data_IF_595378142607
#
_entry.id   IF_595378142607
#
_cell.length_a   1.000
_cell.length_b   1.000
_cell.length_c   1.000
_cell.angle_alpha   90.00
_cell.angle_beta   90.00
_cell.angle_gamma   90.00
#
_symmetry.space_group_name_H-M   'P 1'
#
loop_
_entity.id
_entity.type
_entity.pdbx_description
1 polymer ?
#
# COMPACT_ATOMS: atom_id res chain seq x y z
N UNK A 1 -27.42 18.12 11.89
CA UNK A 1 -27.88 17.76 10.59
C UNK A 1 -26.48 17.70 10.33
N UNK A 2 -26.31 16.50 9.43
CA UNK A 2 -25.39 16.31 8.60
C UNK A 2 -25.15 17.24 6.79
N UNK A 3 -23.63 17.92 7.19
CA UNK A 3 -23.43 18.63 5.89
C UNK A 3 -24.15 17.65 4.14
N UNK A 4 -23.79 16.59 4.29
CA UNK A 4 -24.30 15.93 2.92
C UNK A 4 -24.87 14.61 3.33
N UNK A 5 -25.39 14.40 2.40
CA UNK A 5 -26.53 13.00 2.43
C UNK A 5 -25.71 11.99 1.78
N UNK A 6 -24.61 11.81 1.43
CA UNK A 6 -23.90 10.88 0.82
C UNK A 6 -22.10 11.15 0.85
N UNK A 7 -21.84 9.67 1.01
CA UNK A 7 -20.23 9.50 0.85
C UNK A 7 -19.69 10.61 -0.44
N UNK A 8 -20.38 10.26 -1.75
CA UNK A 8 -19.76 11.03 -2.32
C UNK A 8 -20.32 12.67 -2.18
N UNK A 9 -20.80 13.32 -1.80
CA UNK A 9 -21.13 14.81 -1.69
C UNK A 9 -19.74 15.24 -0.33
N UNK A 10 -19.63 13.87 0.61
CA UNK A 10 -18.39 14.16 1.64
C UNK A 10 -17.43 14.66 0.85
N UNK A 11 -17.35 13.67 0.12
CA UNK A 11 -15.67 13.12 -0.84
C UNK A 11 -15.60 14.88 -1.63
N UNK A 12 -16.28 14.65 -2.53
CA UNK A 12 -16.53 15.97 -3.55
C UNK A 12 -16.08 16.85 -2.45
N UNK A 13 -16.61 17.90 -1.19
CA UNK A 13 -16.32 18.63 -0.95
C UNK A 13 -15.03 18.71 -0.26
N UNK A 14 -14.58 17.63 0.53
CA UNK A 14 -13.39 17.27 1.10
C UNK A 14 -12.14 17.52 0.13
N UNK A 15 -12.37 17.59 -1.56
CA UNK A 15 -11.32 17.71 -2.41
C UNK A 15 -11.35 19.10 -2.43
N UNK A 16 -11.95 19.97 -2.01
CA UNK A 16 -12.13 21.59 -2.11
C UNK A 16 -12.11 21.99 -0.82
N UNK A 17 -11.97 21.55 0.12
CA UNK A 17 -11.72 21.84 1.69
C UNK A 17 -10.08 22.98 1.69
N UNK A 18 -9.58 22.10 1.80
CA UNK A 18 -8.06 22.40 1.58
C UNK A 18 -7.22 22.90 0.28
N UNK A 19 -6.71 24.68 0.26
CA UNK A 19 -6.28 24.98 -0.91
C UNK A 19 -4.89 24.00 -1.48
N UNK A 20 -4.49 23.31 -0.70
CA UNK A 20 -3.73 22.43 -1.11
C UNK A 20 -3.83 20.91 -0.85
N UNK A 21 -3.44 20.19 -2.30
CA UNK A 21 -3.93 18.80 -2.22
C UNK A 21 -2.72 17.99 -0.87
N UNK A 22 -1.87 18.14 -1.07
CA UNK A 22 -0.83 17.77 -0.11
C UNK A 22 -0.21 18.85 0.67
N UNK A 23 -0.68 18.80 1.89
CA UNK A 23 0.11 19.86 3.06
C UNK A 23 0.54 18.92 4.31
N UNK A 24 1.53 18.49 4.14
CA UNK A 24 1.89 17.65 5.68
C UNK A 24 2.82 19.07 6.90
N UNK A 25 1.60 17.93 7.55
CA UNK A 25 1.52 18.76 9.17
C UNK A 25 0.88 17.94 10.16
N UNK A 26 1.01 17.81 11.19
CA UNK A 26 0.54 17.25 12.18
C UNK A 26 -0.29 18.27 13.17
N UNK A 27 -0.12 19.59 13.35
CA UNK A 27 -0.82 20.50 14.66
C UNK A 27 -2.67 20.17 14.47
N UNK A 28 -2.80 20.36 12.54
CA UNK A 28 -4.53 20.50 11.86
C UNK A 28 -4.92 19.06 12.83
N UNK A 29 -4.24 18.38 12.19
CA UNK A 29 -5.13 16.96 12.40
C UNK A 29 -4.75 15.94 13.72
N UNK A 30 -3.98 16.71 14.88
CA UNK A 30 -3.50 16.31 16.37
C UNK A 30 -4.81 17.18 17.28
N UNK A 31 -4.92 18.47 16.81
CA UNK A 31 -5.74 19.55 17.17
C UNK A 31 -7.28 19.18 17.05
N UNK A 32 -7.93 18.59 15.99
CA UNK A 32 -9.34 18.00 15.81
C UNK A 32 -9.53 16.71 16.20
N UNK A 33 -8.31 15.56 16.38
CA UNK A 33 -8.54 14.67 16.85
C UNK A 33 -8.05 14.46 18.44
N UNK A 34 -7.54 15.88 18.99
CA UNK A 34 -8.36 15.65 20.96
C UNK A 34 -9.39 16.42 20.96
N UNK A 35 -10.15 16.91 20.14
CA UNK A 35 -11.27 17.67 20.20
C UNK A 35 -12.54 16.41 20.24
N UNK A 36 -12.22 15.43 19.16
CA UNK A 36 -12.99 14.32 18.90
C UNK A 36 -12.97 13.52 19.96
N UNK A 37 -11.94 13.01 20.62
CA UNK A 37 -11.30 12.00 21.44
C UNK A 37 -10.56 12.55 22.71
N UNK A 38 -11.15 13.22 23.27
CA UNK A 38 -10.34 13.58 24.86
C UNK A 38 -10.05 12.80 25.93
N UNK A 39 -10.79 11.73 25.57
CA UNK A 39 -10.33 10.86 27.20
C UNK A 39 -10.42 8.77 26.20
N UNK A 40 -10.06 8.98 25.06
CA UNK A 40 -9.73 7.46 24.58
C UNK A 40 -8.77 6.67 25.24
N UNK A 41 -9.66 5.11 25.46
CA UNK A 41 -8.30 4.17 25.32
C UNK A 41 -7.83 4.16 24.14
N UNK A 42 -6.65 4.30 23.41
CA UNK A 42 -6.04 3.72 22.63
C UNK A 42 -5.96 1.79 22.24
N UNK A 43 -6.86 1.73 21.23
CA UNK A 43 -6.18 0.04 20.98
C UNK A 43 -4.52 0.00 20.35
N UNK A 44 -4.20 -1.51 20.87
CA UNK A 44 -2.75 -1.79 20.11
C UNK A 44 -2.57 -0.99 18.77
N UNK A 45 -1.71 0.05 18.75
CA UNK A 45 -1.04 0.23 17.52
C UNK A 45 0.27 -0.30 16.65
N UNK A 46 -0.37 -0.74 15.31
CA UNK A 46 0.69 -1.21 14.54
C UNK A 46 0.96 0.20 13.68
N UNK A 47 1.79 0.86 13.46
CA UNK A 47 2.04 1.95 12.20
C UNK A 47 3.52 1.18 11.18
N UNK A 48 2.64 1.23 10.16
CA UNK A 48 3.55 0.40 8.56
C UNK A 48 4.13 1.88 7.84
N UNK A 49 4.72 1.92 7.55
CA UNK A 49 5.56 2.70 6.36
C UNK A 49 6.45 2.71 5.75
N UNK A 50 6.96 2.75 4.66
CA UNK A 50 7.58 2.55 3.34
C UNK A 50 7.74 2.68 2.50
N UNK A 51 8.08 2.39 1.27
CA UNK A 51 8.00 2.72 -0.16
C UNK A 51 6.94 1.76 -0.46
N UNK A 52 7.40 0.45 -0.79
CA UNK A 52 6.59 -0.37 -1.36
C UNK A 52 6.13 -1.79 0.13
N UNK A 53 5.16 -2.63 0.04
CA UNK A 53 4.95 -3.53 0.68
C UNK A 53 4.13 -3.03 1.92
N UNK A 54 3.95 -1.95 2.12
CA UNK A 54 2.79 -1.26 3.55
C UNK A 54 1.46 -1.77 3.18
N UNK A 55 0.76 -2.08 2.27
CA UNK A 55 -0.51 -2.37 2.58
C UNK A 55 -0.27 -3.90 2.19
N UNK A 56 0.23 -4.93 1.81
CA UNK A 56 0.89 -6.18 2.28
C UNK A 56 0.83 -6.42 3.05
N UNK A 57 1.58 -5.86 4.11
CA UNK A 57 2.12 -6.13 5.79
C UNK A 57 0.98 -5.84 6.24
N UNK A 58 0.02 -4.35 6.09
CA UNK A 58 -1.59 -4.03 6.71
C UNK A 58 -2.17 -5.39 6.81
N UNK A 59 -2.43 -6.46 5.82
CA UNK A 59 -3.58 -7.09 4.88
C UNK A 59 -3.09 -8.72 5.77
N UNK A 60 -1.61 -8.45 5.73
CA UNK A 60 -1.38 -9.81 6.90
C UNK A 60 -1.40 -9.44 8.16
N UNK A 61 -1.12 -8.65 8.90
CA UNK A 61 -1.60 -8.31 10.26
C UNK A 61 -2.80 -8.33 10.29
N UNK A 62 -3.46 -7.87 9.64
CA UNK A 62 -5.41 -8.17 9.53
C UNK A 62 -5.60 -9.40 9.56
N UNK A 63 -4.93 -10.54 9.17
CA UNK A 63 -5.79 -11.67 8.37
C UNK A 63 -5.18 -12.46 9.82
N UNK A 64 -3.82 -12.47 10.78
CA UNK A 64 -3.60 -12.87 11.16
C UNK A 64 -4.05 -12.93 12.66
N UNK A 65 -4.56 -11.77 12.95
CA UNK A 65 -4.61 -10.97 13.90
C UNK A 65 -6.42 -11.51 14.16
N UNK A 66 -7.08 -10.98 13.22
CA UNK A 66 -8.58 -12.09 13.21
C UNK A 66 -8.06 -13.66 13.15
N UNK A 67 -7.39 -14.72 12.65
CA UNK A 67 -7.39 -15.60 12.53
C UNK A 67 -7.05 -16.06 14.41
N UNK A 68 -6.69 -15.12 14.79
CA UNK A 68 -6.65 -15.66 16.03
C UNK A 68 -7.70 -15.34 17.17
N UNK A 69 -8.74 -14.50 16.59
CA UNK A 69 -9.54 -14.01 16.99
C UNK A 69 -10.31 -12.76 17.82
N UNK A 70 -9.24 -11.83 17.32
CA UNK A 70 -9.04 -10.22 18.04
C UNK A 70 -9.91 -9.55 17.41
N UNK A 71 -10.35 -8.24 17.40
CA UNK A 71 -11.56 -7.58 16.60
C UNK A 71 -10.25 -6.20 16.03
N UNK A 72 -10.24 -6.32 14.87
CA UNK A 72 -8.91 -5.86 14.03
C UNK A 72 -9.63 -4.33 13.81
N UNK A 73 -9.01 -3.10 13.20
CA UNK A 73 -8.80 -1.68 12.96
C UNK A 73 -7.69 -2.06 11.76
N UNK A 74 -8.17 -1.83 10.20
CA UNK A 74 -6.97 -1.56 9.30
C UNK A 74 -7.51 -0.38 8.42
N UNK A 75 -6.50 0.98 8.34
CA UNK A 75 -6.74 1.91 7.93
C UNK A 75 -5.36 1.74 6.48
N UNK A 76 -6.22 1.48 5.23
CA UNK A 76 -4.91 1.54 4.49
C UNK A 76 -5.50 2.67 2.58
N UNK A 77 -4.01 2.70 2.41
CA UNK A 77 -4.18 3.73 0.94
C UNK A 77 -3.26 3.71 -0.22
N UNK A 78 -3.95 4.31 -0.64
CA UNK A 78 -5.29 5.09 -1.98
C UNK A 78 -5.74 3.17 -1.81
N UNK A 79 -7.00 3.75 -1.96
CA UNK A 79 -8.35 2.68 -2.56
C UNK A 79 -8.18 2.12 -4.21
N UNK A 80 -8.65 1.16 -4.43
CA UNK A 80 -8.95 0.93 -6.06
C UNK A 80 -9.70 0.85 -6.35
N UNK A 81 -10.96 0.51 -5.91
CA UNK A 81 -12.55 0.88 -6.62
C UNK A 81 -13.32 1.29 -5.31
N UNK A 82 -13.68 1.15 -4.19
CA UNK A 82 -14.54 1.98 -3.54
C UNK A 82 -13.88 2.49 -2.14
N UNK A 83 -13.84 4.04 -1.85
CA UNK A 83 -13.39 4.80 -0.35
C UNK A 83 -13.04 3.67 0.56
N UNK A 84 -14.28 2.96 0.69
CA UNK A 84 -14.53 2.31 1.82
C UNK A 84 -13.36 0.80 2.52
N UNK A 85 -12.49 0.91 0.94
CA UNK A 85 -11.77 -0.21 1.44
C UNK A 85 -10.19 0.49 2.08
N UNK A 86 -10.17 1.79 2.48
CA UNK A 86 -8.95 2.52 2.98
C UNK A 86 -9.48 2.05 4.71
N UNK A 87 -11.15 2.05 5.03
CA UNK A 87 -11.24 1.85 6.49
C UNK A 87 -11.79 0.22 6.77
N UNK A 88 -11.12 -0.54 7.23
CA UNK A 88 -12.01 -1.85 7.35
C UNK A 88 -11.92 -2.20 9.26
N UNK A 89 -13.45 -2.94 9.20
CA UNK A 89 -12.73 -3.50 10.79
C UNK A 89 -12.96 -4.94 10.38
N UNK A 90 -12.64 -6.08 10.96
CA UNK A 90 -12.59 -7.45 11.03
C UNK A 90 -12.62 -8.06 9.38
N UNK A 91 -11.81 -7.00 8.56
CA UNK A 91 -11.36 -7.34 7.27
C UNK A 91 -12.62 -6.83 6.15
N UNK A 92 -13.30 -6.80 6.76
CA UNK A 92 -15.01 -5.84 6.10
C UNK A 92 -14.73 -4.58 5.62
N UNK A 93 -14.60 -3.75 4.90
CA UNK A 93 -14.74 -2.41 4.31
C UNK A 93 -16.04 -1.61 5.30
N UNK A 94 -15.78 -0.76 6.07
CA UNK A 94 -17.04 0.05 6.81
C UNK A 94 -18.17 0.59 5.34
N UNK A 95 -19.49 0.81 6.20
CA UNK A 95 -20.29 1.25 5.26
C UNK A 95 -20.46 3.01 4.96
N UNK A 96 -20.70 3.34 3.79
CA UNK A 96 -21.04 5.10 3.88
C UNK A 96 -21.22 5.96 4.83
N UNK A 97 -22.78 5.00 5.29
CA UNK A 97 -23.14 5.59 6.77
C UNK A 97 -22.35 6.23 7.89
N UNK A 98 -21.29 4.93 7.98
CA UNK A 98 -20.51 5.02 9.45
C UNK A 98 -19.36 6.04 8.67
N UNK A 99 -18.76 6.21 7.91
CA UNK A 99 -18.27 7.25 7.29
C UNK A 99 -18.62 8.35 7.18
N UNK A 100 -19.86 8.56 6.83
CA UNK A 100 -20.67 9.67 6.77
C UNK A 100 -20.39 10.09 8.23
N UNK A 101 -21.27 9.54 9.34
CA UNK A 101 -21.23 9.96 10.72
C UNK A 101 -20.02 10.30 11.02
N UNK A 102 -18.61 9.40 11.03
CA UNK A 102 -17.21 10.14 11.29
C UNK A 102 -16.76 11.32 10.51
N UNK A 103 -17.15 11.73 9.45
CA UNK A 103 -17.04 12.80 8.63
C UNK A 103 -17.97 14.18 9.48
N UNK A 104 -19.26 13.92 9.71
CA UNK A 104 -20.13 15.04 10.17
C UNK A 104 -19.76 15.46 12.04
N UNK A 105 -19.24 14.45 12.78
CA UNK A 105 -18.34 14.84 13.66
C UNK A 105 -16.96 15.45 13.72
N UNK A 106 -16.03 15.03 12.99
CA UNK A 106 -14.88 15.84 12.63
C UNK A 106 -15.87 17.43 12.19
N UNK A 107 -16.33 17.44 11.07
CA UNK A 107 -17.11 18.79 11.15
C UNK A 107 -17.48 19.29 12.13
N UNK A 108 -18.23 18.95 12.88
CA UNK A 108 -18.87 19.48 14.31
C UNK A 108 -17.81 20.61 15.28
N UNK A 109 -16.13 19.85 14.92
CA UNK A 109 -15.75 19.84 16.22
C UNK A 109 -14.26 20.15 15.39
N UNK A 110 -14.03 20.69 14.45
CA UNK A 110 -13.00 21.17 13.58
C UNK A 110 -13.11 22.52 13.17
N UNK A 111 -13.83 23.03 13.68
CA UNK A 111 -14.22 24.59 13.45
C UNK A 111 -13.69 25.29 12.41
N UNK A 112 -12.57 25.96 12.35
CA UNK A 112 -12.22 26.65 10.97
C UNK A 112 -10.74 26.03 11.21
N UNK A 113 -10.18 25.28 11.55
CA UNK A 113 -9.01 24.34 10.69
C UNK A 113 -9.61 23.46 9.34
N UNK A 114 -9.04 24.01 7.97
CA UNK A 114 -9.08 23.53 7.13
C UNK A 114 -8.26 21.91 7.18
N UNK A 115 -9.07 20.85 6.88
CA UNK A 115 -7.87 19.51 6.89
C UNK A 115 -7.90 19.34 5.40
N UNK A 116 -7.18 18.33 4.58
CA UNK A 116 -6.72 17.84 3.62
C UNK A 116 -7.43 16.71 3.77
N UNK A 117 -7.45 15.83 2.22
CA UNK A 117 -8.65 14.89 1.63
C UNK A 117 -8.07 14.04 2.77
N UNK A 118 -6.67 13.72 2.91
CA UNK A 118 -5.99 12.66 3.53
C UNK A 118 -6.02 12.90 5.17
N UNK A 119 -5.96 13.84 5.74
CA UNK A 119 -6.55 14.44 7.04
C UNK A 119 -7.59 13.77 7.44
N UNK A 120 -8.41 14.53 6.92
CA UNK A 120 -9.64 13.72 7.32
C UNK A 120 -9.92 12.71 7.20
N UNK A 121 -9.06 11.84 5.89
CA UNK A 121 -9.66 10.66 5.99
C UNK A 121 -9.18 9.25 7.27
N UNK A 122 -7.54 10.10 7.66
CA UNK A 122 -7.47 9.49 9.34
C UNK A 122 -8.20 9.72 9.94
N UNK A 123 -8.69 10.75 10.72
CA UNK A 123 -9.09 11.01 11.30
C UNK A 123 -10.97 10.61 11.56
N UNK A 124 -11.69 10.09 10.43
CA UNK A 124 -12.61 9.36 10.05
C UNK A 124 -11.85 8.17 10.98
N UNK A 125 -10.80 7.12 10.24
CA UNK A 125 -10.48 5.82 10.62
C UNK A 125 -10.12 5.80 12.12
N UNK A 126 -9.73 6.95 12.66
CA UNK A 126 -9.71 7.11 14.00
C UNK A 126 -10.95 7.21 14.94
N UNK A 127 -11.79 7.71 14.47
CA UNK A 127 -12.48 7.97 15.31
C UNK A 127 -13.83 6.95 15.10
N UNK A 128 -13.83 6.50 14.18
CA UNK A 128 -14.45 4.96 13.52
C UNK A 128 -14.12 3.68 15.21
N UNK A 129 -12.58 3.80 14.57
CA UNK A 129 -11.76 2.48 15.38
C UNK A 129 -12.02 2.46 17.02
N UNK A 130 -11.93 3.85 17.16
CA UNK A 130 -11.99 4.23 18.53
C UNK A 130 -13.69 3.77 19.38
N UNK A 131 -14.22 4.16 18.63
CA UNK A 131 -15.74 3.70 18.79
C UNK A 131 -16.14 2.24 18.77
N UNK A 132 -15.11 1.38 17.70
CA UNK A 132 -15.72 -0.01 17.23
C UNK A 132 -15.05 -1.13 18.50
N UNK A 133 -14.72 -0.48 19.88
CA UNK A 133 -13.84 -1.60 21.18
C UNK A 133 -12.97 -2.22 20.40
N UNK A 134 -11.68 -1.82 19.18
CA UNK A 134 -11.02 -3.16 18.94
C UNK A 134 -10.03 -3.14 19.80
N UNK A 135 -9.05 -4.59 19.69
CA UNK A 135 -8.05 -4.64 20.33
C UNK A 135 -6.90 -4.41 19.62
N UNK A 136 -6.96 -4.75 18.85
CA UNK A 136 -5.85 -3.46 17.59
C UNK A 136 -6.07 -3.04 16.33
N UNK A 137 -5.80 -1.70 15.79
CA UNK A 137 -5.55 -1.04 14.72
C UNK A 137 -4.42 -0.98 14.06
N UNK A 138 -4.22 -1.32 12.79
CA UNK A 138 -3.31 -0.98 11.75
C UNK A 138 -3.62 0.09 11.14
N UNK A 139 -2.05 1.03 11.27
CA UNK A 139 -2.10 2.03 10.37
C UNK A 139 -1.30 2.31 9.04
N UNK A 140 -1.61 2.43 7.84
CA UNK A 140 -0.77 2.31 7.07
C UNK A 140 -0.62 3.93 6.83
N UNK A 141 0.78 4.27 6.59
CA UNK A 141 1.39 5.86 6.18
C UNK A 141 1.14 6.21 4.85
N UNK A 142 0.28 7.40 4.60
CA UNK A 142 0.29 7.66 3.76
C UNK A 142 1.57 7.87 2.39
N UNK A 143 1.88 8.87 3.27
CA UNK A 143 3.29 9.66 2.40
C UNK A 143 4.26 10.17 3.82
N UNK A 144 5.76 9.53 3.38
CA UNK A 144 6.34 9.88 4.14
C UNK A 144 6.36 9.25 5.60
N UNK A 145 6.41 9.60 6.53
CA UNK A 145 5.94 9.17 7.72
C UNK A 145 6.25 10.20 8.92
N UNK A 146 7.03 11.03 8.88
CA UNK A 146 7.36 11.70 10.07
C UNK A 146 6.19 13.13 10.26
N UNK A 147 6.14 13.50 9.25
CA UNK A 147 4.40 14.65 8.96
C UNK A 147 2.95 14.17 8.47
N UNK A 148 3.14 12.55 8.76
CA UNK A 148 1.79 11.88 7.55
C UNK A 148 1.04 12.03 8.73
N UNK A 149 -0.23 12.68 9.00
CA UNK A 149 -1.65 12.36 9.10
C UNK A 149 -1.56 11.17 10.09
N UNK A 150 -1.53 9.76 10.12
CA UNK A 150 -0.93 9.16 10.67
C UNK A 150 -0.58 8.88 11.75
N UNK A 151 0.39 9.32 12.13
CA UNK A 151 2.14 9.63 13.11
C UNK A 151 1.75 10.42 14.15
N UNK A 152 -0.08 11.13 14.38
CA UNK A 152 -0.34 11.89 15.56
C UNK A 152 -0.91 10.62 16.60
N UNK A 153 -0.79 9.57 16.21
CA UNK A 153 -0.80 8.51 16.90
C UNK A 153 0.45 7.38 17.32
N UNK A 154 0.59 7.60 18.48
CA UNK A 154 2.41 6.65 18.95
C UNK A 154 1.61 5.52 18.78
N UNK A 155 2.27 4.53 18.28
CA UNK A 155 2.18 3.36 17.64
C UNK A 155 3.05 2.21 18.49
N UNK A 156 2.78 1.22 19.17
CA UNK A 156 2.95 0.48 20.08
C UNK A 156 4.35 -0.50 19.20
N UNK A 157 4.29 -0.42 17.87
CA UNK A 157 5.12 -1.37 17.14
C UNK A 157 5.39 -0.71 15.70
N UNK A 158 6.74 -0.01 15.35
CA UNK A 158 6.92 1.10 13.81
C UNK A 158 7.20 -0.13 13.00
N UNK A 159 7.02 -0.70 11.77
CA UNK A 159 7.30 -1.35 11.04
C UNK A 159 7.84 -0.58 9.28
N UNK A 160 8.63 -0.44 9.10
CA UNK A 160 9.16 -0.36 8.09
C UNK A 160 9.74 -1.09 6.59
N UNK A 161 8.98 -1.43 5.62
CA UNK A 161 8.39 -2.10 4.77
C UNK A 161 10.09 -2.20 3.65
N UNK A 162 10.27 -1.17 2.56
CA UNK A 162 10.96 -1.10 2.18
C UNK A 162 11.49 0.82 1.72
N UNK A 163 12.88 0.87 1.45
CA UNK A 163 13.11 2.01 1.25
C UNK A 163 13.73 2.66 -0.05
N UNK A 164 12.87 3.03 -1.35
CA UNK A 164 13.21 3.20 -2.56
C UNK A 164 12.83 4.65 -2.97
N UNK A 165 13.47 4.76 -4.36
CA UNK A 165 13.26 6.37 -5.07
C UNK A 165 12.21 6.65 -4.89
N UNK A 166 10.73 7.07 -4.50
CA UNK A 166 9.58 7.48 -4.75
C UNK A 166 8.84 9.25 -4.04
N UNK A 167 8.17 9.37 -4.67
CA UNK A 167 7.48 11.25 -4.38
C UNK A 167 8.21 11.96 -4.16
N UNK A 168 9.70 12.42 -5.07
CA UNK A 168 11.06 13.11 -4.94
C UNK A 168 10.48 14.46 -4.35
N UNK A 169 9.45 15.26 -4.84
CA UNK A 169 9.19 16.46 -4.90
C UNK A 169 8.68 16.54 -3.32
N UNK A 170 8.44 15.47 -2.66
CA UNK A 170 7.86 15.64 -0.93
C UNK A 170 9.06 14.98 0.42
N UNK A 171 9.70 13.69 -0.22
CA UNK A 171 10.67 12.93 0.86
C UNK A 171 12.17 13.20 0.16
N UNK A 172 12.42 14.00 -1.29
CA UNK A 172 13.87 14.48 -1.13
C UNK A 172 14.23 13.24 -2.63
N UNK A 173 15.37 13.41 -3.12
CA UNK A 173 15.88 12.69 -4.02
C UNK A 173 16.91 11.72 -3.27
N UNK A 174 16.62 11.36 -2.06
CA UNK A 174 17.51 10.33 -2.04
C UNK A 174 17.48 9.03 -0.93
N UNK A 175 17.51 8.00 -0.95
CA UNK A 175 17.28 6.84 -0.14
C UNK A 175 17.17 6.95 1.37
N UNK A 176 18.44 7.94 1.78
CA UNK A 176 19.11 8.57 3.20
C UNK A 176 18.11 9.68 3.40
N UNK A 177 17.33 10.60 2.31
CA UNK A 177 16.39 11.76 2.67
C UNK A 177 14.57 11.28 2.63
N UNK A 178 14.51 10.29 2.35
CA UNK A 178 13.47 9.11 2.42
C UNK A 178 13.03 8.25 3.79
N UNK A 179 14.71 7.96 3.96
CA UNK A 179 14.40 6.82 5.01
C UNK A 179 14.50 7.53 6.29
N UNK A 180 15.12 8.75 6.66
CA UNK A 180 15.02 9.76 7.52
C UNK A 180 13.46 10.31 7.67
N UNK A 181 12.45 10.93 6.80
CA UNK A 181 11.25 10.63 6.23
C UNK A 181 10.27 9.67 7.26
N UNK A 182 10.72 8.54 7.03
CA UNK A 182 10.08 7.21 7.40
C UNK A 182 10.36 6.67 8.74
N UNK A 183 11.31 7.12 9.32
CA UNK A 183 11.80 7.22 10.73
C UNK A 183 11.09 7.88 11.49
N UNK A 184 10.48 9.04 11.08
CA UNK A 184 9.52 9.72 11.32
C UNK A 184 8.23 9.02 12.22
N UNK A 185 8.19 7.78 12.17
CA UNK A 185 7.10 7.14 12.89
C UNK A 185 8.30 6.13 14.26
N UNK A 186 8.83 6.32 14.31
CA UNK A 186 9.71 5.80 15.03
C UNK A 186 9.44 6.21 16.91
N UNK A 187 9.46 5.26 17.87
CA UNK A 187 9.15 5.98 19.37
C UNK A 187 10.38 4.86 20.13
N UNK A 188 10.67 6.61 21.05
CA UNK A 188 11.60 5.52 22.37
C UNK A 188 11.02 4.35 22.99
N UNK A 189 12.28 3.66 23.26
CA UNK A 189 11.39 2.35 23.77
C UNK A 189 10.55 1.26 22.82
N UNK A 190 9.80 1.86 21.84
CA UNK A 190 9.06 1.39 21.13
C UNK A 190 10.14 0.10 20.40
N UNK A 191 9.17 -0.87 19.44
CA UNK A 191 10.14 -1.95 19.14
C UNK A 191 9.94 -1.03 17.00
N UNK A 192 10.96 -0.85 16.65
CA UNK A 192 10.78 -0.28 15.47
C UNK A 192 11.53 -1.50 14.28
N UNK A 193 10.68 -2.18 13.53
CA UNK A 193 10.93 -2.83 12.60
C UNK A 193 11.50 -2.23 11.08
N UNK A 194 12.70 -3.22 10.68
CA UNK A 194 13.14 -3.09 9.55
C UNK A 194 13.03 -4.27 8.70
N UNK A 195 12.28 -3.68 7.49
CA UNK A 195 12.01 -5.07 6.76
C UNK A 195 13.35 -4.79 5.50
N UNK A 196 13.45 -3.87 5.20
CA UNK A 196 14.58 -3.55 4.00
C UNK A 196 16.31 -4.17 4.53
N UNK A 197 16.60 -5.45 3.25
CA UNK A 197 17.78 -5.78 3.17
C UNK A 197 18.74 -5.10 3.35
N UNK A 198 18.86 -3.79 2.91
CA UNK A 198 19.83 -2.76 2.52
C UNK A 198 18.95 -1.42 3.37
N UNK A 199 18.80 -1.22 4.15
CA UNK A 199 18.51 0.32 4.79
C UNK A 199 19.63 1.06 4.40
N UNK A 200 19.20 2.13 4.42
CA UNK A 200 19.56 3.76 4.74
C UNK A 200 20.50 4.07 5.98
N UNK A 201 21.36 4.64 6.16
CA UNK A 201 22.39 4.39 7.25
C UNK A 201 21.05 5.64 8.42
N UNK A 202 20.96 6.29 7.61
CA UNK A 202 19.86 7.59 8.11
C UNK A 202 18.59 6.86 8.83
N UNK A 203 18.04 5.78 8.26
CA UNK A 203 17.17 5.11 9.18
C UNK A 203 17.40 4.61 10.40
N UNK A 204 19.18 3.83 10.13
CA UNK A 204 19.56 3.17 11.25
C UNK A 204 19.59 4.18 12.29
N UNK A 205 20.43 5.00 12.01
CA UNK A 205 20.81 6.40 13.13
C UNK A 205 19.66 7.38 13.39
N UNK A 206 18.65 6.93 13.15
CA UNK A 206 17.29 8.15 13.20
C UNK A 206 16.99 6.92 14.86
N UNK A 207 16.78 5.41 14.66
CA UNK A 207 16.19 4.83 15.28
C UNK A 207 17.08 4.74 16.48
N UNK A 208 18.69 5.20 16.92
CA UNK A 208 19.52 5.23 17.83
C UNK A 208 19.06 6.22 18.20
N UNK A 209 19.05 7.46 17.63
CA UNK A 209 18.82 8.79 17.83
C UNK A 209 17.12 8.78 19.22
N UNK A 210 16.76 7.93 18.70
CA UNK A 210 14.90 7.86 19.39
C UNK A 210 14.83 7.07 20.04
N UNK A 211 16.48 6.37 20.61
CA UNK A 211 16.07 5.39 21.45
C UNK A 211 14.87 4.33 21.33
N UNK A 212 14.76 4.24 19.85
CA UNK A 212 14.08 2.62 19.72
C UNK A 212 14.58 1.77 19.73
N UNK A 213 13.57 0.67 19.79
CA UNK A 213 14.11 -0.86 20.09
C UNK A 213 14.30 -1.49 17.87
N UNK A 214 15.44 -1.31 17.92
CA UNK A 214 15.62 -1.78 16.65
C UNK A 214 15.80 -3.20 16.23
N UNK A 215 15.12 -3.87 15.22
CA UNK A 215 14.99 -5.21 14.96
C UNK A 215 15.30 -4.90 13.35
N UNK A 216 16.27 -5.58 12.39
CA UNK A 216 16.94 -5.60 11.18
C UNK A 216 16.52 -6.50 10.98
N UNK A 217 15.85 -7.09 9.49
CA UNK A 217 16.07 -8.37 8.69
C UNK A 217 17.61 -8.78 8.15
N UNK A 218 17.83 -9.93 8.65
CA UNK A 218 18.56 -10.74 8.31
C UNK A 218 20.20 -10.61 9.32
N UNK A 219 19.35 -9.33 10.24
CA UNK A 219 20.22 -9.44 11.43
C UNK A 219 19.58 -10.11 12.95
N UNK A 220 18.27 -9.88 13.02
CA UNK A 220 17.63 -9.75 14.21
C UNK A 220 16.80 -11.09 13.90
N UNK A 221 16.74 -11.15 13.11
CA UNK A 221 15.51 -11.28 12.38
C UNK A 221 15.45 -12.34 10.75
N UNK A 222 14.92 -13.40 10.16
CA UNK A 222 15.21 -13.82 9.14
C UNK A 222 14.24 -14.96 8.79
N UNK A 223 14.27 -15.35 7.07
CA UNK A 223 13.06 -16.71 6.56
C UNK A 223 14.43 -17.25 5.82
N UNK A 224 14.12 -18.84 5.34
CA UNK A 224 14.59 -19.71 4.49
C UNK A 224 13.46 -20.40 4.03
N UNK A 225 13.68 -20.00 2.86
CA UNK A 225 12.69 -20.84 1.78
C UNK A 225 12.97 -21.93 1.23
N UNK A 226 11.93 -22.75 1.46
CA UNK A 226 12.36 -24.46 0.78
C UNK A 226 11.49 -24.64 -0.43
N UNK A 227 11.23 -25.93 -0.98
CA UNK A 227 10.82 -25.98 -2.02
C UNK A 227 8.62 -25.31 -2.31
N UNK A 228 8.46 -26.01 -1.19
CA UNK A 228 6.67 -25.86 -0.88
C UNK A 228 6.30 -24.88 0.52
N UNK A 229 7.77 -25.08 1.64
CA UNK A 229 7.42 -24.29 2.73
C UNK A 229 8.26 -23.34 2.44
N UNK A 230 8.49 -22.21 4.21
CA UNK A 230 9.38 -21.65 4.27
C UNK A 230 9.49 -21.87 6.38
N UNK A 231 10.59 -21.66 6.86
CA UNK A 231 11.08 -20.99 8.08
C UNK A 231 11.20 -19.51 8.13
N UNK A 232 11.10 -19.57 9.63
CA UNK A 232 11.05 -18.09 9.91
C UNK A 232 11.78 -18.18 11.43
N UNK A 233 12.46 -17.04 11.38
CA UNK A 233 14.06 -17.77 12.80
C UNK A 233 13.86 -15.52 13.15
N UNK A 234 13.81 -15.88 14.73
CA UNK A 234 14.25 -14.67 15.68
C UNK A 234 14.42 -14.82 16.76
N UNK A 235 16.19 -14.73 16.93
CA UNK A 235 16.25 -15.55 18.31
C UNK A 235 16.41 -16.78 18.49
N UNK A 236 16.04 -17.35 19.69
CA UNK A 236 15.62 -18.35 20.21
C UNK A 236 14.26 -19.31 19.64
N UNK A 237 13.28 -18.13 18.53
CA UNK A 237 12.27 -17.85 18.39
C UNK A 237 11.99 -18.73 16.74
N UNK A 238 11.63 -20.08 16.37
CA UNK A 238 11.97 -20.81 15.16
C UNK A 238 9.98 -20.90 14.95
N UNK A 239 9.80 -20.71 13.76
CA UNK A 239 8.55 -21.26 12.97
C UNK A 239 8.44 -22.15 11.86
N UNK A 240 8.72 -23.50 11.52
CA UNK A 240 8.73 -24.36 10.88
C UNK A 240 7.97 -24.39 10.09
N UNK A 241 8.02 -24.79 8.23
CA UNK A 241 6.98 -25.66 7.62
C UNK A 241 5.71 -24.44 7.87
N UNK A 242 5.98 -22.80 7.51
CA UNK A 242 5.17 -21.87 7.22
C UNK A 242 4.41 -22.50 5.68
N UNK A 243 3.31 -22.26 5.08
CA UNK A 243 2.67 -22.50 3.95
C UNK A 243 3.43 -21.19 3.19
N UNK A 244 3.64 -21.16 1.97
CA UNK A 244 3.78 -19.94 1.34
C UNK A 244 3.05 -18.87 1.37
N UNK A 245 3.40 -17.77 1.29
CA UNK A 245 2.62 -16.31 1.56
C UNK A 245 1.31 -16.69 0.36
N UNK A 246 0.11 -15.89 0.18
CA UNK A 246 -1.34 -16.14 0.10
C UNK A 246 -0.87 -14.71 -1.52
N UNK A 247 -0.36 -13.87 -0.53
CA UNK A 247 0.04 -12.82 -1.79
C UNK A 247 1.52 -13.51 -2.80
N UNK A 248 1.70 -13.08 -4.24
CA UNK A 248 2.34 -13.97 -4.99
C UNK A 248 3.61 -12.68 -5.05
N UNK A 249 4.77 -13.31 -5.08
CA UNK A 249 6.55 -12.39 -5.40
C UNK A 249 7.21 -12.91 -4.02
N UNK A 250 8.80 -12.96 -4.69
CA UNK A 250 9.76 -13.17 -3.93
C UNK A 250 9.67 -12.61 -2.49
N UNK A 251 9.15 -10.99 -2.77
CA UNK A 251 9.31 -9.76 -1.84
C UNK A 251 8.11 -10.18 -0.77
N UNK A 252 7.06 -11.10 -0.89
CA UNK A 252 6.36 -11.57 0.15
C UNK A 252 6.68 -12.71 0.78
N UNK A 253 7.69 -12.86 1.19
CA UNK A 253 8.42 -13.82 2.02
C UNK A 253 8.86 -12.63 3.24
N UNK A 254 9.52 -11.47 2.51
CA UNK A 254 10.08 -10.57 3.41
C UNK A 254 8.98 -9.74 4.27
N UNK A 255 8.21 -9.16 3.99
CA UNK A 255 6.78 -8.68 4.36
C UNK A 255 6.58 -9.60 5.27
N UNK A 256 5.96 -10.83 5.15
CA UNK A 256 5.61 -11.64 5.72
C UNK A 256 6.13 -11.92 6.88
N UNK A 257 7.34 -11.68 6.52
CA UNK A 257 8.72 -12.03 7.81
C UNK A 257 8.60 -10.68 8.38
N UNK A 258 8.71 -9.72 8.54
CA UNK A 258 8.60 -9.09 9.31
C UNK A 258 7.22 -7.86 10.12
N UNK A 259 6.48 -9.54 9.25
CA UNK A 259 4.82 -8.75 9.79
C UNK A 259 4.60 -10.30 11.04
N UNK A 260 5.38 -11.80 10.61
CA UNK A 260 5.83 -12.47 12.36
C UNK A 260 6.16 -11.77 13.30
N UNK A 261 7.32 -10.74 12.88
CA UNK A 261 8.26 -10.01 13.71
C UNK A 261 7.48 -9.21 14.51
N UNK A 262 6.72 -8.56 14.02
CA UNK A 262 5.51 -7.34 14.63
C UNK A 262 4.54 -8.04 15.37
N UNK A 263 3.86 -8.80 15.43
CA UNK A 263 3.53 -10.16 16.05
C UNK A 263 3.91 -10.72 16.97
N UNK A 264 5.28 -11.27 17.42
CA UNK A 264 6.07 -11.67 18.10
C UNK A 264 6.10 -10.71 19.30
N UNK A 265 7.03 -9.34 18.57
CA UNK A 265 6.80 -8.41 20.09
C UNK A 265 5.82 -7.87 20.64
N UNK A 266 4.68 -8.10 20.10
CA UNK A 266 3.61 -8.09 20.75
C UNK A 266 3.07 -8.89 21.59
N UNK A 267 3.80 -10.23 21.73
CA UNK A 267 2.85 -11.66 22.15
C UNK A 267 2.36 -11.47 23.90
N UNK A 268 3.19 -10.82 24.39
CA UNK A 268 2.68 -10.35 25.52
C UNK A 268 1.84 -9.72 26.09
N UNK A 269 1.09 -9.00 24.97
CA UNK A 269 -0.34 -8.11 25.62
C UNK A 269 -1.51 -8.81 24.28
N UNK A 270 -0.80 -9.05 23.11
CA UNK A 270 -2.15 -9.51 22.29
C UNK A 270 -1.17 -10.87 21.46
N UNK A 271 -1.24 -12.06 22.20
CA UNK A 271 -0.43 -13.17 22.16
C UNK A 271 -1.70 -13.69 20.87
N UNK A 272 -0.57 -14.52 20.04
CA UNK A 272 -1.02 -15.10 18.43
C UNK A 272 -0.51 -16.57 18.58
N UNK A 273 -1.29 -17.67 17.96
CA UNK A 273 -1.05 -18.90 18.05
C UNK A 273 -0.41 -19.09 16.70
N UNK A 274 0.68 -19.75 16.08
CA UNK A 274 1.81 -20.27 15.26
C UNK A 274 0.01 -21.09 14.19
N UNK A 275 -0.69 -21.24 14.24
CA UNK A 275 -2.06 -21.75 13.97
C UNK A 275 -2.18 -20.51 12.92
N UNK A 276 -2.61 -19.57 13.55
CA UNK A 276 -3.46 -17.81 13.56
C UNK A 276 -1.83 -17.50 12.71
N UNK A 277 -0.70 -17.70 12.93
CA UNK A 277 0.15 -17.34 11.24
C UNK A 277 -0.25 -17.61 10.50
N UNK A 278 -0.36 -18.78 10.29
CA UNK A 278 -0.03 -20.18 9.29
C UNK A 278 -1.59 -19.60 8.80
N UNK A 279 -2.44 -19.82 8.77
CA UNK A 279 -3.92 -19.08 8.43
C UNK A 279 -3.81 -17.98 7.44
N UNK A 280 -3.56 -16.91 8.55
CA UNK A 280 -3.63 -15.37 7.79
C UNK A 280 -2.49 -15.25 6.62
N UNK A 281 -1.02 -15.86 7.17
CA UNK A 281 -0.76 -15.97 6.34
C UNK A 281 -1.09 -16.69 4.37
N UNK A 282 -1.71 -17.53 4.67
CA UNK A 282 -2.51 -18.13 3.48
C UNK A 282 -3.67 -17.79 2.72
N UNK A 283 -3.86 -17.09 3.62
CA UNK A 283 -5.61 -16.87 3.17
C UNK A 283 -6.00 -15.58 3.05
N UNK A 284 -4.72 -14.73 2.05
CA UNK A 284 -4.74 -13.17 1.75
C UNK A 284 -5.20 -12.86 0.69
N UNK A 285 -6.44 -11.82 0.59
CA UNK A 285 -5.72 -11.46 -1.06
C UNK A 285 -5.88 -10.16 -1.34
N UNK A 286 -5.14 -9.28 -1.72
CA UNK A 286 -5.27 -7.54 -1.99
C UNK A 286 -5.02 -7.56 -3.39
N UNK A 287 -6.12 -6.50 -3.95
CA UNK A 287 -6.45 -6.57 -5.48
C UNK A 287 -5.00 -5.27 -5.64
N UNK A 288 -4.44 -6.01 -7.35
CA UNK A 288 -4.06 -5.11 -7.73
C UNK A 288 -2.62 -5.89 -7.18
N UNK A 289 -1.97 -6.78 -6.56
CA UNK A 289 -0.88 -7.11 -6.42
C UNK A 289 -0.82 -8.61 -6.91
N UNK A 290 0.32 -8.48 -8.24
CA UNK A 290 0.14 -10.28 -9.16
C UNK A 290 -0.70 -10.88 -8.83
N UNK A 291 -2.57 -9.78 -8.69
CA UNK A 291 -3.83 -10.43 -9.29
C UNK A 291 -3.98 -11.22 -10.63
N UNK A 292 -3.92 -12.46 -10.88
CA UNK A 292 -4.14 -13.38 -11.93
C UNK A 292 -5.65 -13.43 -11.97
N UNK A 293 -5.84 -12.89 -13.20
CA UNK A 293 -7.55 -13.21 -13.36
C UNK A 293 -7.14 -14.31 -15.08
N UNK A 294 -8.02 -15.03 -14.26
CA UNK A 294 -8.63 -16.18 -15.32
C UNK A 294 -9.69 -15.79 -16.56
N UNK A 295 -9.00 -15.60 -18.01
CA UNK A 295 -9.90 -15.11 -18.82
C UNK A 295 -9.19 -16.09 -20.40
N UNK A 296 -9.62 -16.21 -21.16
CA UNK A 296 -9.32 -16.80 -22.38
C UNK A 296 -7.84 -16.94 -22.63
N UNK A 297 -7.39 -15.06 -22.41
CA UNK A 297 -5.90 -14.90 -22.31
C UNK A 297 -5.91 -14.49 -20.77
N UNK A 298 -4.62 -15.29 -20.23
CA UNK A 298 -5.17 -15.04 -18.83
C UNK A 298 -4.50 -13.08 -19.14
N UNK A 299 -5.13 -12.33 -17.67
CA UNK A 299 -4.66 -11.01 -17.10
C UNK A 299 -3.93 -10.91 -16.26
N UNK A 300 -2.93 -10.61 -15.58
CA UNK A 300 -2.09 -9.98 -14.83
C UNK A 300 -2.17 -8.52 -14.78
N UNK A 301 -2.48 -8.12 -12.93
CA UNK A 301 -3.08 -6.90 -12.64
C UNK A 301 -2.17 -6.15 -11.82
N UNK A 302 -1.17 -5.89 -11.95
CA UNK A 302 0.10 -5.10 -10.63
C UNK A 302 -0.26 -3.22 -10.84
N UNK A 303 -0.29 -2.84 -9.52
CA UNK A 303 0.14 -1.55 -9.34
C UNK A 303 1.41 -1.00 -9.22
N UNK A 304 2.33 -1.44 -9.60
CA UNK A 304 3.54 -1.21 -9.67
C UNK A 304 3.92 -0.28 -10.33
N UNK A 305 4.33 1.05 -10.09
CA UNK A 305 4.61 2.56 -10.55
C UNK A 305 5.94 3.55 -10.20
N UNK A 306 7.04 2.38 -9.43
CA UNK A 306 7.87 3.18 -9.35
C UNK A 306 9.08 1.92 -9.91
N UNK A 307 10.46 2.06 -10.51
CA UNK A 307 11.43 0.97 -10.70
C UNK A 307 11.51 0.05 -9.63
N UNK A 308 11.57 0.52 -8.65
CA UNK A 308 11.61 -0.93 -7.70
C UNK A 308 10.87 -1.57 -7.52
N UNK A 309 9.32 -1.09 -7.31
CA UNK A 309 8.25 -1.84 -7.77
C UNK A 309 8.10 -2.83 -9.03
N UNK A 310 8.47 -2.50 -10.31
CA UNK A 310 8.34 -3.04 -11.51
C UNK A 310 9.53 -4.36 -11.53
N UNK A 311 10.69 -3.85 -10.69
CA UNK A 311 11.54 -5.00 -11.14
C UNK A 311 11.05 -5.72 -10.42
N UNK A 312 10.45 -5.77 -9.27
CA UNK A 312 9.75 -6.88 -8.73
C UNK A 312 8.63 -7.95 -9.65
N UNK A 313 7.92 -6.81 -10.26
CA UNK A 313 7.16 -7.67 -11.64
C UNK A 313 7.86 -8.04 -12.42
N UNK A 314 9.11 -8.06 -12.79
CA UNK A 314 9.92 -8.31 -14.01
C UNK A 314 10.22 -9.95 -13.61
N UNK A 315 11.16 -9.80 -12.18
CA UNK A 315 11.06 -10.99 -11.54
C UNK A 315 10.28 -12.12 -11.71
N UNK A 316 8.84 -12.07 -10.69
CA UNK A 316 7.77 -12.50 -10.67
C UNK A 316 7.24 -13.22 -12.55
N UNK A 317 7.55 -12.27 -12.97
CA UNK A 317 7.22 -12.68 -15.07
C UNK A 317 8.03 -13.74 -15.42
N UNK A 318 8.98 -13.38 -15.49
CA UNK A 318 10.40 -14.16 -15.49
C UNK A 318 10.30 -15.25 -15.03
N UNK A 319 10.05 -15.94 -13.98
CA UNK A 319 9.81 -17.21 -12.72
C UNK A 319 8.31 -17.73 -13.08
N UNK A 320 7.67 -16.84 -13.28
CA UNK A 320 6.07 -17.92 -13.69
C UNK A 320 5.69 -17.99 -15.25
N UNK A 321 5.96 -17.08 -15.91
CA UNK A 321 5.39 -17.05 -17.02
C UNK A 321 6.40 -16.68 -18.38
N UNK A 322 7.83 -17.89 -18.39
CA UNK A 322 9.01 -17.31 -18.71
C UNK A 322 9.05 -17.71 -20.47
N UNK A 323 7.51 -18.81 -20.78
CA UNK A 323 7.26 -18.86 -22.44
C UNK A 323 6.65 -17.77 -22.85
N UNK A 324 5.30 -17.17 -22.24
CA UNK A 324 4.66 -16.27 -22.58
C UNK A 324 5.00 -15.09 -23.13
N UNK A 325 4.49 -14.62 -24.26
CA UNK A 325 4.78 -12.93 -25.03
C UNK A 325 3.36 -11.87 -24.02
N UNK A 326 4.45 -11.03 -23.53
CA UNK A 326 3.65 -10.18 -22.48
C UNK A 326 2.92 -8.65 -23.28
N UNK A 327 1.64 -8.42 -23.31
CA UNK A 327 0.88 -7.07 -23.83
C UNK A 327 1.33 -6.63 -22.94
N UNK A 328 1.24 -5.18 -22.64
CA UNK A 328 1.10 -4.62 -21.55
C UNK A 328 0.05 -3.65 -22.07
N UNK A 329 -0.76 -3.63 -21.12
CA UNK A 329 -1.67 -1.97 -21.51
C UNK A 329 -1.11 -1.55 -19.87
N UNK A 330 -0.55 -0.07 -20.45
CA UNK A 330 0.49 0.92 -19.25
C UNK A 330 -0.27 2.17 -19.52
N UNK A 331 -0.67 2.89 -17.88
CA UNK A 331 -0.16 4.08 -17.30
C UNK A 331 0.16 4.47 -16.60
N UNK A 332 0.79 5.67 -16.60
CA UNK A 332 1.48 6.04 -15.18
C UNK A 332 1.25 7.29 -14.67
N UNK A 333 1.14 8.31 -13.63
CA UNK A 333 0.49 9.54 -12.99
C UNK A 333 2.30 10.02 -13.61
N UNK A 334 1.95 11.78 -14.02
CA UNK A 334 3.16 12.44 -14.82
C UNK A 334 4.54 12.39 -13.80
N UNK A 335 4.38 12.30 -12.06
CA UNK A 335 5.64 12.47 -11.67
C UNK A 335 6.12 11.38 -10.97
N UNK A 336 5.87 10.07 -11.74
CA UNK A 336 6.80 9.16 -11.64
C UNK A 336 7.84 9.14 -12.58
N UNK A 337 8.80 7.87 -12.03
CA UNK A 337 9.90 7.67 -12.93
C UNK A 337 9.32 6.72 -14.03
N UNK A 338 8.64 7.40 -15.48
CA UNK A 338 8.18 6.58 -16.61
C UNK A 338 9.16 5.78 -17.27
N UNK A 339 10.56 7.06 -17.04
CA UNK A 339 11.52 6.49 -17.80
C UNK A 339 12.29 5.16 -17.40
N UNK A 340 12.39 5.32 -16.37
CA UNK A 340 13.23 4.19 -15.16
C UNK A 340 11.99 2.88 -15.17
N UNK A 341 10.67 3.00 -15.37
CA UNK A 341 10.36 1.77 -15.27
C UNK A 341 10.03 1.46 -16.56
N UNK A 342 9.94 2.28 -17.89
CA UNK A 342 10.20 1.43 -19.18
C UNK A 342 11.81 0.73 -19.50
N UNK A 343 12.64 0.97 -18.86
CA UNK A 343 14.16 0.98 -18.98
C UNK A 343 13.71 -0.77 -18.47
N UNK A 344 13.39 -0.93 -17.53
CA UNK A 344 13.17 -2.05 -17.00
C UNK A 344 12.58 -3.09 -17.48
N UNK A 345 11.23 -2.45 -17.86
CA UNK A 345 9.78 -3.39 -18.12
C UNK A 345 10.15 -3.97 -19.82
N UNK A 346 10.90 -2.93 -20.55
CA UNK A 346 11.33 -3.20 -21.85
C UNK A 346 11.41 -4.58 -22.51
N UNK A 347 12.42 -5.32 -21.63
CA UNK A 347 12.80 -6.66 -21.93
C UNK A 347 12.10 -7.85 -22.01
N UNK A 348 10.94 -7.24 -21.23
CA UNK A 348 10.03 -8.30 -21.02
C UNK A 348 8.23 -8.42 -21.73
N UNK A 349 8.67 -6.84 -22.32
CA UNK A 349 7.10 -6.55 -22.88
C UNK A 349 7.35 -6.49 -24.52
N UNK A 350 6.31 -7.94 -25.16
CA UNK A 350 6.59 -7.42 -26.45
C UNK A 350 6.22 -6.56 -27.18
N UNK A 351 4.67 -5.57 -26.44
CA UNK A 351 3.75 -4.85 -26.81
C UNK A 351 3.16 -4.63 -25.87
N UNK A 352 3.00 -2.71 -26.45
CA UNK A 352 2.42 -1.64 -25.07
C UNK A 352 1.45 -0.89 -25.53
N UNK A 353 0.37 -0.63 -25.03
CA UNK A 353 -0.95 0.11 -25.28
C UNK A 353 -0.83 0.81 -24.49
N UNK A 354 -0.72 2.50 -24.74
CA UNK A 354 -0.87 3.16 -23.54
C UNK A 354 -2.12 3.69 -23.48
N UNK A 355 -3.01 3.46 -22.40
CA UNK A 355 -4.48 3.74 -21.60
C UNK A 355 -4.68 5.07 -20.94
N UNK A 356 -5.16 6.01 -21.71
CA UNK A 356 -5.40 7.13 -21.06
C UNK A 356 -6.52 7.27 -19.90
N UNK A 357 -5.91 7.84 -18.97
CA UNK A 357 -6.39 7.70 -17.48
C UNK A 357 -7.42 9.49 -17.22
N UNK A 358 -8.77 9.24 -17.20
CA UNK A 358 -9.33 10.30 -16.65
C UNK A 358 -9.12 10.89 -15.52
N UNK A 359 -7.24 11.39 -15.10
CA UNK A 359 -6.93 12.00 -13.67
C UNK A 359 -6.28 12.83 -14.49
N UNK A 360 -5.85 14.57 -13.29
CA UNK A 360 -5.21 15.80 -13.80
C UNK A 360 -4.02 15.35 -13.83
N UNK A 361 -3.39 14.41 -12.80
CA UNK A 361 -2.31 13.88 -12.69
C UNK A 361 -1.41 13.02 -13.94
N UNK A 362 -2.68 12.38 -14.29
CA UNK A 362 -1.91 11.16 -15.20
C UNK A 362 -1.10 11.46 -16.21
N UNK A 363 -0.13 11.16 -16.93
CA UNK A 363 0.75 11.26 -18.31
C UNK A 363 0.00 11.17 -19.09
N UNK A 364 -0.07 12.33 -19.95
CA UNK A 364 -0.55 12.83 -21.07
C UNK A 364 -0.25 12.11 -22.10
N UNK A 365 -0.88 11.74 -23.20
CA UNK A 365 -0.05 11.04 -24.61
C UNK A 365 0.99 11.81 -25.52
N UNK A 366 0.43 13.18 -25.41
CA UNK A 366 2.11 13.94 -25.55
C UNK A 366 3.14 13.49 -25.23
N UNK A 367 2.93 13.49 -24.07
CA UNK A 367 4.26 13.10 -22.74
C UNK A 367 4.46 12.27 -23.15
N UNK A 368 3.91 11.16 -23.35
CA UNK A 368 4.08 9.23 -23.06
C UNK A 368 5.06 9.38 -24.52
N UNK A 369 4.07 9.38 -25.46
CA UNK A 369 5.24 9.57 -26.89
C UNK A 369 6.30 10.14 -26.57
N UNK A 370 6.49 11.24 -26.21
CA UNK A 370 8.11 11.84 -25.83
C UNK A 370 9.12 10.63 -25.50
N UNK A 371 8.08 10.29 -24.61
CA UNK A 371 9.48 9.50 -23.80
C UNK A 371 9.61 8.47 -23.90
N UNK A 372 8.53 7.59 -24.76
CA UNK A 372 8.70 6.41 -25.71
C UNK A 372 9.68 6.44 -26.88
N UNK A 373 9.62 7.34 -27.70
CA UNK A 373 10.57 8.17 -28.37
C UNK A 373 12.08 8.35 -28.13
N UNK A 374 11.95 8.24 -26.51
CA UNK A 374 13.71 8.67 -26.35
C UNK A 374 13.93 7.23 -25.14
N UNK A 375 13.23 6.33 -25.66
CA UNK A 375 13.36 5.08 -25.16
C UNK A 375 13.58 3.97 -25.95
N UNK A 376 14.32 2.35 -25.72
CA UNK A 376 14.06 1.59 -26.26
C UNK A 376 13.41 1.07 -27.04
N UNK A 377 11.79 1.46 -26.96
CA UNK A 377 10.26 1.01 -26.79
C UNK A 377 10.64 1.10 -28.06
N UNK A 378 9.84 -0.07 -29.12
CA UNK A 378 9.82 -0.36 -30.74
C UNK A 378 8.09 -0.71 -30.81
N UNK A 379 7.25 -1.08 -29.89
CA UNK A 379 6.48 -1.72 -30.04
C UNK A 379 5.28 -1.15 -29.57
N UNK A 380 4.81 0.47 -29.68
CA UNK A 380 3.64 1.01 -28.94
C UNK A 380 2.40 1.54 -30.01
N UNK A 381 1.83 1.00 -29.23
CA UNK A 381 -0.11 1.23 -29.68
C UNK A 381 -0.31 2.71 -28.99
N UNK A 382 -0.83 3.99 -29.74
CA UNK A 382 -1.26 5.18 -28.93
C UNK A 382 -2.75 5.67 -30.11
N UNK A 383 -3.49 6.49 -29.30
CA UNK A 383 -5.04 7.23 -30.20
C UNK A 383 -6.46 6.42 -29.51
N UNK A 384 -5.75 5.80 -28.04
CA UNK A 384 -6.86 5.08 -27.39
C UNK A 384 -8.12 6.19 -26.51
N UNK A 385 -8.96 5.86 -26.59
CA UNK A 385 -9.63 6.89 -25.63
C UNK A 385 -10.13 7.04 -24.24
N UNK A 386 -9.62 5.25 -24.12
CA UNK A 386 -9.61 4.68 -22.08
C UNK A 386 -9.18 3.18 -22.33
N UNK A 387 -9.21 3.06 -20.85
CA UNK A 387 -8.66 1.77 -20.95
C UNK A 387 -9.38 0.69 -21.80
N UNK A 388 -10.77 0.49 -21.71
CA UNK A 388 -11.48 -0.15 -22.49
C UNK A 388 -10.97 -0.65 -24.01
N UNK A 389 -10.90 0.24 -24.69
CA UNK A 389 -10.13 0.75 -26.08
C UNK A 389 -8.76 0.02 -26.12
N UNK A 390 -7.68 0.20 -25.04
CA UNK A 390 -6.43 -0.32 -25.31
C UNK A 390 -6.71 -1.30 -24.95
N UNK A 391 -7.42 -2.12 -24.04
CA UNK A 391 -7.16 -3.15 -23.20
C UNK A 391 -7.83 -4.11 -24.81
N UNK A 392 -8.82 -4.00 -25.31
CA UNK A 392 -9.69 -4.40 -26.64
C UNK A 392 -8.29 -4.41 -27.44
N UNK A 393 -8.18 -3.42 -27.99
CA UNK A 393 -6.70 -3.62 -28.89
C UNK A 393 -5.73 -4.57 -28.15
N UNK A 394 -5.31 -5.09 -26.99
CA UNK A 394 -4.13 -5.84 -26.77
C UNK A 394 -4.80 -7.02 -26.96
N UNK A 395 -5.95 -7.61 -26.32
CA UNK A 395 -6.53 -8.91 -26.26
C UNK A 395 -6.94 -9.29 -27.90
N UNK A 396 -7.41 -8.47 -28.87
CA UNK A 396 -6.98 -8.81 -30.27
C UNK A 396 -6.12 -9.09 -31.13
N UNK A 397 -4.93 -8.35 -30.31
CA UNK A 397 -3.49 -8.83 -30.56
C UNK A 397 -2.85 -10.26 -29.93
N UNK A 398 -3.40 -10.15 -29.12
CA UNK A 398 -2.41 -11.47 -28.39
C UNK A 398 -3.34 -12.81 -28.94
N UNK A 399 -2.46 -13.64 -28.18
CA UNK A 399 -2.75 -15.26 -28.78
C UNK A 399 -3.18 -16.19 -27.29
N UNK A 400 -4.33 -16.86 -27.56
CA UNK A 400 -4.33 -17.69 -26.77
C UNK A 400 -3.25 -18.13 -25.69
N UNK A 401 -2.32 -18.73 -26.06
CA UNK A 401 -0.79 -18.65 -25.10
C UNK A 401 -0.06 -17.07 -24.65
N UNK A 402 -0.25 -16.19 -25.06
CA UNK A 402 0.08 -15.09 -24.20
C UNK A 402 -0.47 -14.31 -22.98
N UNK A 403 0.49 -13.16 -22.48
CA UNK A 403 -0.27 -13.20 -21.19
C UNK A 403 -0.27 -11.35 -21.70
N UNK A 404 -1.85 -10.62 -20.98
CA UNK A 404 -1.90 -9.27 -21.01
C UNK A 404 -1.55 -9.08 -19.43
N UNK A 405 -0.95 -7.92 -19.48
CA UNK A 405 -0.05 -7.39 -18.67
C UNK A 405 -1.11 -6.07 -18.06
N UNK A 406 -1.66 -5.73 -16.93
CA UNK A 406 -1.88 -4.11 -16.74
C UNK A 406 -1.28 -3.78 -15.83
N UNK A 407 -0.75 -2.35 -15.76
CA UNK A 407 0.03 -2.27 -14.59
C UNK A 407 0.55 -0.38 -14.63
N UNK A 408 0.62 0.16 -13.99
CA UNK A 408 1.36 1.03 -13.71
C UNK A 408 0.77 2.27 -13.12
N UNK A 409 -0.55 1.90 -12.73
CA UNK A 409 -1.81 2.95 -11.53
C UNK A 409 -2.34 2.19 -11.12
N UNK A 410 -2.75 2.99 -10.18
CA UNK A 410 -4.26 2.75 -9.12
C UNK A 410 -5.40 2.95 -10.23
N UNK A 411 -5.46 4.02 -11.08
CA UNK A 411 -6.31 4.45 -11.54
C UNK A 411 -6.38 3.31 -12.52
N UNK A 412 -5.43 2.74 -13.30
CA UNK A 412 -5.53 2.32 -14.56
C UNK A 412 -6.28 0.44 -14.09
N UNK A 413 -5.32 0.18 -12.70
CA UNK A 413 -6.02 -1.26 -12.16
C UNK A 413 -7.57 -1.02 -11.62
N UNK A 414 -7.99 -0.07 -11.16
CA UNK A 414 -9.72 0.60 -10.87
C UNK A 414 -10.60 0.34 -12.23
N UNK A 415 -9.99 0.56 -13.38
CA UNK A 415 -10.59 1.02 -14.56
C UNK A 415 -10.48 -0.89 -14.94
N UNK A 416 -9.56 -1.39 -15.31
CA UNK A 416 -9.61 -2.97 -15.46
C UNK A 416 -10.29 -3.69 -14.64
N UNK A 417 -10.30 -3.48 -13.20
CA UNK A 417 -11.20 -4.41 -12.28
C UNK A 417 -13.06 -3.66 -12.34
N UNK A 418 -13.21 -2.54 -12.83
CA UNK A 418 -14.55 -2.22 -13.31
C UNK A 418 -14.97 -2.88 -14.46
N UNK A 419 -14.14 -3.24 -15.47
CA UNK A 419 -14.51 -3.56 -16.93
C UNK A 419 -14.88 -5.14 -16.51
N UNK A 420 -13.99 -5.73 -15.48
CA UNK A 420 -14.26 -7.35 -15.44
C UNK A 420 -15.60 -7.38 -14.43
N UNK A 421 -16.35 -6.33 -13.85
CA UNK A 421 -17.10 -6.38 -13.04
C UNK A 421 -18.44 -6.09 -13.73
N UNK A 422 -18.20 -5.53 -14.90
CA UNK A 422 -19.63 -5.39 -15.65
C UNK A 422 -19.86 -6.77 -16.56
N UNK A 423 -18.53 -7.34 -16.67
CA UNK A 423 -19.06 -8.91 -17.70
C UNK A 423 -19.77 -10.10 -16.99
#
# INVERSE_FOLDING_TARGET
>A
MMRFDSLKGWLDWQESLHPVKIDLGLERAAQVYHALNPDCIKPITITVAGTNGKGSCIAYLEAIYRAQGYRVGAYSSPHILKYNERIKIDGKPVSDELICEAFARIESVRCNTSLSYFEFGTLAALDIFWRSGLDIQLLEVGLGGRLDAVNIIDPNVSLITSIGIDHIDWLGETREAIGQEKAGIFRAKTPAIIGDCDPPESLLQSAIDKDARLYCINKDFSYKKQTTTWDWFAGDRHISQLPEPGLKGEHQYRNASSVILAVEVLAKSLPVSDMAIRIGLKNIQLLGRFQLIDDKIPVLIDVGHNPEAVKTLVDYLNMTFPDKRIHAVFSMMKDKDIAGVLEIMNPVVYDWFFAPIANPRAATEPLMRKIFSQSSVSRISFGFTGFADAFNAAKNQSLENDLLLVFGSFFLVSDCLNEFEKR
#
